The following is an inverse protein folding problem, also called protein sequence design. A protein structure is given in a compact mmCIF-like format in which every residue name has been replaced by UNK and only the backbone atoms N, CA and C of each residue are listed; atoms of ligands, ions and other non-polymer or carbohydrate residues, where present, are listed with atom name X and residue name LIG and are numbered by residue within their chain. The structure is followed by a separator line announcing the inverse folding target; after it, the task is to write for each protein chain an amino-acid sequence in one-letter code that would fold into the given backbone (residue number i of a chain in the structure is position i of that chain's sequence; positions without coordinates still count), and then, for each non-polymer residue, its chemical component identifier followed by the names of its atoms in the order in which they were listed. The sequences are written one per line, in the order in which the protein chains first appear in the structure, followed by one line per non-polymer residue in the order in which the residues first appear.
data_IF_835137072884
#
_entry.id   IF_835137072884
#
_cell.length_a   1.000
_cell.length_b   1.000
_cell.length_c   1.000
_cell.angle_alpha   90.00
_cell.angle_beta   90.00
_cell.angle_gamma   90.00
#
_symmetry.space_group_name_H-M   'P 1'
#
loop_
_entity.id
_entity.type
_entity.pdbx_description
1 polymer ?
#
# COMPACT_ATOMS: atom_id res chain seq x y z
N UNK A 1 2.83 -7.45 10.34
CA UNK A 1 4.57 -7.08 9.65
C UNK A 1 4.32 -7.65 8.26
N UNK A 2 5.15 -7.08 7.60
CA UNK A 2 5.05 -7.13 5.95
C UNK A 2 6.76 -6.41 5.37
N UNK A 3 7.00 -7.02 4.27
CA UNK A 3 7.97 -6.77 3.52
C UNK A 3 8.18 -5.40 2.05
N UNK A 4 6.89 -5.14 1.75
CA UNK A 4 6.65 -4.61 0.99
C UNK A 4 6.64 -5.09 -0.52
N UNK A 5 6.91 -6.42 -0.62
CA UNK A 5 6.95 -7.13 -1.95
C UNK A 5 6.01 -7.62 -2.12
N UNK A 6 5.09 -7.14 -3.16
CA UNK A 6 3.64 -7.73 -3.63
C UNK A 6 3.43 -8.83 -3.91
N UNK A 7 2.84 -9.77 -3.29
CA UNK A 7 2.71 -11.02 -3.97
C UNK A 7 1.84 -11.29 -5.32
N UNK A 8 0.69 -10.74 -5.08
CA UNK A 8 -0.08 -10.04 -6.62
C UNK A 8 -0.57 -8.64 -5.87
N UNK A 9 -2.29 -8.43 -7.08
CA UNK A 9 -3.13 -7.41 -7.05
C UNK A 9 -4.46 -8.35 -6.83
N UNK A 10 -5.17 -7.93 -6.00
CA UNK A 10 -6.76 -8.70 -6.36
C UNK A 10 -7.32 -7.88 -6.80
N UNK A 11 -8.47 -8.28 -7.00
CA UNK A 11 -9.72 -7.60 -7.73
C UNK A 11 -10.42 -7.49 -6.41
N UNK A 12 -11.02 -6.22 -6.54
CA UNK A 12 -12.20 -5.91 -5.79
C UNK A 12 -13.86 -6.28 -6.46
N UNK A 13 -14.44 -7.48 -5.65
CA UNK A 13 -15.74 -7.95 -6.41
C UNK A 13 -16.33 -7.12 -5.62
N UNK A 14 -16.82 -6.87 -4.59
CA UNK A 14 -17.76 -6.09 -3.68
C UNK A 14 -17.57 -5.26 -2.42
N UNK A 15 -18.09 -4.01 -2.35
CA UNK A 15 -17.63 -2.57 -1.18
C UNK A 15 -19.33 -3.04 -0.94
N UNK A 16 -19.34 -2.82 0.56
CA UNK A 16 -20.22 -2.56 1.35
C UNK A 16 -20.11 -1.66 2.51
N UNK A 17 -21.06 -0.37 2.88
CA UNK A 17 -20.41 0.49 3.34
C UNK A 17 -21.80 -0.12 4.82
N UNK A 18 -20.96 0.16 5.91
CA UNK A 18 -21.61 -0.53 7.65
C UNK A 18 -21.29 0.61 8.34
N UNK A 19 -22.33 1.44 8.23
CA UNK A 19 -21.93 2.86 9.17
C UNK A 19 -21.19 3.44 8.80
N UNK A 20 -20.00 3.83 9.89
CA UNK A 20 -18.75 4.53 9.25
C UNK A 20 -17.73 3.75 8.85
N UNK A 21 -18.17 2.06 8.57
CA UNK A 21 -16.63 1.18 8.13
C UNK A 21 -17.04 1.13 6.64
N UNK A 22 -16.28 0.41 6.01
CA UNK A 22 -16.52 -0.29 5.15
C UNK A 22 -15.82 -1.35 4.99
N UNK A 23 -16.54 -2.62 4.26
CA UNK A 23 -16.46 -3.92 4.08
C UNK A 23 -16.15 -4.04 2.43
N UNK A 24 -14.72 -4.62 2.53
CA UNK A 24 -14.30 -4.98 0.71
C UNK A 24 -14.26 -6.48 0.78
N UNK A 25 -14.96 -7.20 -0.49
CA UNK A 25 -14.59 -8.31 -0.40
C UNK A 25 -13.95 -8.29 -1.91
N UNK A 26 -13.12 -9.15 -1.91
CA UNK A 26 -11.92 -9.12 -2.74
C UNK A 26 -11.41 -10.68 -3.27
N UNK A 27 -10.88 -10.78 -4.37
CA UNK A 27 -10.53 -11.99 -4.97
C UNK A 27 -9.13 -11.90 -5.54
N UNK A 28 -8.10 -13.07 -5.03
CA UNK A 28 -7.06 -13.14 -5.35
C UNK A 28 -6.80 -14.69 -5.27
N UNK A 29 -5.38 -15.27 -5.85
CA UNK A 29 -5.44 -16.78 -6.58
C UNK A 29 -4.92 -17.23 -4.69
N UNK A 30 -4.72 -16.79 -3.84
CA UNK A 30 -4.96 -18.20 -2.85
C UNK A 30 -5.47 -17.41 -1.09
N UNK A 31 -6.79 -16.81 -1.99
CA UNK A 31 -7.95 -16.97 -1.12
C UNK A 31 -7.92 -18.76 -0.24
N UNK A 32 -7.57 -19.31 -0.94
CA UNK A 32 -7.78 -21.06 -0.28
C UNK A 32 -6.98 -21.02 1.34
N UNK A 33 -5.45 -20.23 0.96
CA UNK A 33 -4.58 -20.06 1.72
C UNK A 33 -4.83 -19.13 2.97
N UNK A 34 -6.29 -18.36 2.88
CA UNK A 34 -5.82 -17.79 3.72
C UNK A 34 -6.62 -18.07 4.82
N UNK A 35 -6.75 -17.50 6.14
CA UNK A 35 -7.33 -17.47 7.30
C UNK A 35 -8.08 -16.35 8.11
N UNK A 36 -9.32 -16.66 8.53
CA UNK A 36 -9.94 -15.48 9.56
C UNK A 36 -9.42 -15.33 10.51
N UNK A 37 -9.21 -14.09 10.60
CA UNK A 37 -8.02 -13.08 11.80
C UNK A 37 -6.33 -12.96 11.10
N UNK A 38 -6.45 -13.01 9.96
CA UNK A 38 -4.99 -13.08 9.24
C UNK A 38 -4.93 -11.79 8.87
N UNK A 39 -3.51 -10.94 9.38
CA UNK A 39 -3.55 -9.83 8.53
C UNK A 39 -2.95 -9.78 6.96
N UNK A 40 -3.42 -9.39 6.34
CA UNK A 40 -2.97 -8.96 4.92
C UNK A 40 -3.12 -7.58 4.70
N UNK A 41 -1.90 -7.05 3.92
CA UNK A 41 -1.63 -5.60 3.45
C UNK A 41 -2.52 -5.15 1.96
N UNK A 42 -3.52 -4.17 2.13
CA UNK A 42 -4.11 -4.04 0.37
C UNK A 42 -3.61 -2.48 0.63
N UNK A 43 -2.97 -2.32 -0.53
CA UNK A 43 -2.18 -1.48 -1.21
C UNK A 43 -1.67 -0.70 -0.11
N UNK A 44 -0.51 -1.58 0.75
CA UNK A 44 0.18 -0.91 2.16
C UNK A 44 -0.62 -1.13 3.42
N UNK A 45 -2.30 -1.10 3.56
CA UNK A 45 -3.05 -0.98 4.57
C UNK A 45 -2.89 -2.23 4.72
N UNK A 46 -2.65 -2.58 6.13
CA UNK A 46 -2.64 -3.59 7.17
C UNK A 46 -4.63 -3.72 7.47
N UNK A 47 -4.91 -4.65 6.85
CA UNK A 47 -6.40 -5.63 7.40
C UNK A 47 -6.44 -6.54 7.56
N UNK A 48 -7.08 -6.83 8.77
CA UNK A 48 -7.91 -8.25 8.88
C UNK A 48 -8.49 -9.34 8.07
N UNK A 49 -8.73 -10.11 7.41
CA UNK A 49 -9.46 -11.15 7.34
C UNK A 49 -10.69 -11.31 8.00
N UNK A 50 -12.01 -10.97 7.71
CA UNK A 50 -13.21 -11.57 8.38
C UNK A 50 -13.77 -12.54 7.96
N UNK A 51 -14.14 -12.48 6.61
CA UNK A 51 -14.94 -14.00 6.27
C UNK A 51 -13.79 -14.27 4.81
N UNK A 52 -14.17 -15.31 4.63
CA UNK A 52 -13.92 -16.03 3.47
C UNK A 52 -15.02 -16.49 2.57
N UNK A 53 -15.16 -16.78 1.16
CA UNK A 53 -16.30 -16.96 0.65
C UNK A 53 -15.94 -18.18 -0.14
N UNK A 54 -16.88 -19.21 -0.47
CA UNK A 54 -16.46 -19.98 -1.09
C UNK A 54 -17.39 -19.48 -2.79
N UNK A 55 -17.11 -19.95 -3.72
CA UNK A 55 -17.73 -20.44 -5.20
C UNK A 55 -19.18 -19.47 -4.92
N UNK A 56 -19.69 -18.61 -6.08
CA UNK A 56 -21.35 -18.57 -5.85
C UNK A 56 -21.59 -18.35 -7.20
N UNK A 57 -22.95 -18.35 -7.40
CA UNK A 57 -23.55 -17.70 -8.56
C UNK A 57 -23.18 -16.31 -9.04
N UNK A 58 -22.95 -15.76 -8.12
CA UNK A 58 -22.86 -14.26 -7.85
C UNK A 58 -20.87 -13.78 -7.95
N UNK A 59 -20.34 -14.50 -7.30
CA UNK A 59 -19.03 -14.12 -7.20
C UNK A 59 -18.50 -15.81 -7.98
N UNK A 60 -18.06 -16.44 -8.80
CA UNK A 60 -17.67 -17.67 -9.37
C UNK A 60 -16.06 -17.87 -8.94
N UNK A 61 -15.39 -17.13 -8.24
CA UNK A 61 -14.56 -17.54 -8.14
C UNK A 61 -13.98 -17.26 -6.18
N UNK A 62 -13.35 -17.98 -5.63
CA UNK A 62 -13.11 -17.74 -4.14
C UNK A 62 -13.40 -15.96 -3.90
N UNK A 63 -13.44 -15.91 -2.67
CA UNK A 63 -13.25 -14.36 -2.42
C UNK A 63 -13.06 -14.41 -0.71
N UNK A 64 -12.53 -12.99 -0.09
CA UNK A 64 -12.52 -13.14 1.30
C UNK A 64 -12.81 -11.46 1.43
N UNK A 65 -13.27 -11.39 2.69
CA UNK A 65 -13.63 -10.03 3.26
C UNK A 65 -12.65 -9.29 4.19
N UNK A 66 -12.76 -8.12 4.20
CA UNK A 66 -11.71 -6.92 5.03
C UNK A 66 -12.53 -6.00 5.36
N UNK A 67 -12.14 -5.85 6.92
CA UNK A 67 -13.41 -4.22 7.18
C UNK A 67 -12.22 -2.92 7.42
N UNK A 68 -12.54 -2.06 6.83
CA UNK A 68 -11.91 -1.26 6.81
C UNK A 68 -12.79 0.24 7.68
N UNK A 69 -12.10 0.55 8.70
CA UNK A 69 -12.66 1.98 10.09
C UNK A 69 -12.51 3.00 8.93
N UNK A 70 -13.51 3.88 9.49
CA UNK A 70 -13.77 5.32 9.34
C UNK A 70 -11.93 6.13 9.08
N UNK A 71 -11.19 5.85 10.35
CA UNK A 71 -9.49 6.61 10.76
C UNK A 71 -8.84 6.15 9.55
N UNK A 72 -8.87 4.76 9.03
CA UNK A 72 -7.95 4.02 7.93
C UNK A 72 -8.75 4.53 6.57
N UNK A 73 -9.44 4.62 6.36
CA UNK A 73 -10.72 5.58 5.32
C UNK A 73 -9.99 6.94 5.00
N UNK A 74 -10.03 7.78 6.01
CA UNK A 74 -9.77 8.92 6.21
C UNK A 74 -8.52 9.56 5.48
N UNK A 75 -7.07 7.96 6.02
CA UNK A 75 -6.04 8.25 5.81
C UNK A 75 -5.39 7.36 4.46
N UNK A 76 -6.57 6.79 4.01
CA UNK A 76 -5.84 6.23 2.51
C UNK A 76 -6.35 6.24 1.76
N UNK A 77 -6.25 5.74 0.66
CA UNK A 77 -6.86 5.99 -0.72
C UNK A 77 -8.15 4.71 -0.97
N UNK A 78 -8.32 3.94 0.30
CA UNK A 78 -9.25 2.33 0.09
C UNK A 78 -10.48 3.20 -0.09
N UNK A 79 -10.58 4.39 0.58
CA UNK A 79 -12.20 5.07 0.38
C UNK A 79 -12.40 5.58 -1.13
N UNK A 80 -11.45 5.93 -2.35
CA UNK A 80 -11.85 6.24 -3.16
C UNK A 80 -12.11 4.19 -4.51
N UNK A 81 -11.64 3.62 -3.89
CA UNK A 81 -12.04 2.09 -4.59
C UNK A 81 -13.17 1.95 -5.02
N UNK A 82 -13.32 1.35 -6.26
CA UNK A 82 -14.53 0.90 -6.59
C UNK A 82 -14.37 -0.47 -6.94
N UNK A 83 -15.76 -1.23 -7.41
CA UNK A 83 -15.82 -2.24 -7.89
C UNK A 83 -15.28 -2.61 -9.45
N UNK A 84 -14.44 -3.73 -9.56
CA UNK A 84 -13.35 -3.81 -10.37
C UNK A 84 -11.97 -3.51 -10.20
N UNK A 85 -11.78 -2.34 -9.09
CA UNK A 85 -10.03 -1.90 -9.14
C UNK A 85 -9.45 -3.24 -8.43
N UNK A 86 -7.95 -2.67 -8.93
CA UNK A 86 -6.85 -3.88 -8.70
C UNK A 86 -6.22 -2.83 -7.08
N UNK A 87 -5.98 -4.06 -5.96
CA UNK A 87 -5.48 -3.46 -5.14
C UNK A 87 -4.12 -4.58 -4.91
N UNK A 88 -3.25 -3.91 -4.64
CA UNK A 88 -1.89 -4.82 -4.41
C UNK A 88 -2.14 -5.19 -3.01
N UNK A 89 -1.77 -6.55 -2.57
CA UNK A 89 -2.04 -7.44 -1.86
C UNK A 89 -0.30 -8.49 -1.51
N UNK A 90 -0.42 -8.19 0.11
CA UNK A 90 0.87 -8.70 0.44
C UNK A 90 0.58 -9.48 2.16
N UNK A 91 0.59 -10.45 1.88
CA UNK A 91 0.40 -11.76 3.70
C UNK A 91 1.45 -11.18 4.37
N UNK A 92 1.08 -11.30 5.95
CA UNK A 92 1.93 -10.90 6.78
C UNK A 92 3.17 -11.76 6.92
N UNK A 93 4.69 -11.06 6.58
CA UNK A 93 5.76 -12.36 6.81
C UNK A 93 5.67 -13.43 7.95
N UNK A 94 6.47 -14.51 7.69
CA UNK A 94 6.71 -15.86 7.97
C UNK A 94 7.95 -15.05 9.21
N UNK A 95 8.37 -15.79 10.41
CA UNK A 95 8.82 -15.62 11.47
C UNK A 95 10.36 -15.81 10.73
N UNK A 96 10.30 -17.24 9.90
CA UNK A 96 11.30 -17.66 9.18
C UNK A 96 11.81 -17.07 7.66
N UNK A 97 11.05 -16.10 7.13
CA UNK A 97 10.85 -15.86 6.14
C UNK A 97 12.29 -14.52 5.63
N UNK A 98 12.40 -13.98 4.55
CA UNK A 98 13.55 -13.27 4.17
C UNK A 98 13.13 -12.17 4.42
N UNK A 99 13.35 -10.76 4.58
CA UNK A 99 13.12 -9.13 4.48
C UNK A 99 14.01 -8.95 2.96
N UNK A 100 13.15 -9.14 1.73
CA UNK A 100 13.93 -8.73 0.17
C UNK A 100 13.11 -7.36 0.10
N UNK A 101 12.61 -6.18 0.87
CA UNK A 101 12.11 -4.82 0.98
C UNK A 101 12.74 -4.29 2.00
N UNK A 102 11.54 -3.92 2.68
CA UNK A 102 12.19 -3.39 4.15
C UNK A 102 11.22 -3.01 4.98
N UNK A 103 11.44 -2.96 6.35
CA UNK A 103 10.36 -3.41 7.53
C UNK A 103 9.39 -2.47 7.38
N UNK A 104 8.09 -2.64 7.14
CA UNK A 104 6.55 -2.34 6.47
C UNK A 104 5.61 -2.73 7.41
N UNK A 105 4.96 -1.51 8.15
CA UNK A 105 3.69 -2.16 9.20
C UNK A 105 2.78 -2.36 8.33
N UNK A 106 2.48 -1.86 7.56
CA UNK A 106 0.71 -1.48 6.53
C UNK A 106 0.26 -0.63 7.36
N UNK A 107 0.96 0.32 8.39
CA UNK A 107 0.23 1.50 8.74
C UNK A 107 0.34 2.49 8.10
N UNK A 108 -0.12 2.84 6.95
CA UNK A 108 -0.09 3.94 6.00
C UNK A 108 -0.31 5.30 7.20
N UNK A 109 0.93 6.72 6.19
CA UNK A 109 0.70 7.62 7.30
C UNK A 109 -0.16 8.64 6.61
N UNK A 110 0.20 8.23 5.42
CA UNK A 110 -0.90 9.79 4.74
C UNK A 110 -1.16 8.96 3.17
N UNK A 111 -1.84 9.98 2.24
CA UNK A 111 -1.84 9.45 0.83
C UNK A 111 -0.70 10.64 -0.24
N UNK A 112 -0.01 10.42 -1.05
CA UNK A 112 0.56 11.24 -1.83
C UNK A 112 -0.11 11.43 -3.69
N UNK A 113 0.22 12.05 -4.43
CA UNK A 113 -0.04 12.10 -5.10
C UNK A 113 0.55 12.30 -6.56
N UNK A 114 0.89 11.32 -7.47
CA UNK A 114 1.65 10.99 -8.37
C UNK A 114 1.25 12.66 -9.35
N UNK A 115 2.28 13.51 -9.49
CA UNK A 115 2.67 14.21 -10.12
C UNK A 115 3.08 14.65 -11.72
N UNK A 116 4.37 13.21 -11.84
CA UNK A 116 4.69 13.46 -12.50
C UNK A 116 5.02 11.92 -13.04
N UNK A 117 5.21 11.55 -14.36
CA UNK A 117 5.75 9.67 -14.82
C UNK A 117 6.99 10.15 -16.15
N UNK A 118 7.46 9.70 -16.66
CA UNK A 118 9.15 10.53 -17.52
C UNK A 118 9.61 8.72 -16.77
N UNK A 119 9.69 8.31 -19.11
CA UNK A 119 10.49 7.19 -19.37
C UNK A 119 11.69 7.32 -18.91
N UNK A 120 12.61 5.97 -18.83
CA UNK A 120 13.83 6.14 -18.60
C UNK A 120 14.70 5.24 -19.50
N UNK A 121 13.87 4.93 -20.71
CA UNK A 121 14.51 3.70 -21.24
C UNK A 121 14.42 2.59 -21.06
N UNK A 122 13.55 1.90 -20.56
CA UNK A 122 13.48 0.56 -19.75
C UNK A 122 12.38 0.94 -18.24
N UNK A 123 12.97 2.10 -17.78
CA UNK A 123 12.02 1.33 -16.69
C UNK A 123 11.39 3.27 -16.41
N UNK A 124 10.48 3.21 -15.41
CA UNK A 124 9.67 4.56 -15.54
C UNK A 124 9.88 4.98 -14.05
N UNK A 125 10.16 6.56 -14.33
CA UNK A 125 10.28 7.37 -13.71
C UNK A 125 8.90 7.48 -12.62
N UNK A 126 8.51 7.75 -11.33
CA UNK A 126 7.54 8.40 -10.97
C UNK A 126 7.96 9.78 -10.02
N UNK A 127 7.07 10.63 -9.53
CA UNK A 127 7.12 11.54 -9.27
C UNK A 127 5.91 12.14 -8.25
N UNK A 128 6.05 11.98 -6.79
CA UNK A 128 5.03 12.11 -5.69
C UNK A 128 5.49 12.84 -4.90
N UNK A 129 4.25 13.38 -4.48
CA UNK A 129 4.10 15.05 -3.94
C UNK A 129 2.82 14.41 -2.78
N UNK A 130 3.27 14.44 -1.51
CA UNK A 130 2.58 14.62 -0.14
C UNK A 130 2.64 15.55 0.53
N UNK A 131 1.82 15.37 1.66
CA UNK A 131 1.57 16.94 2.46
C UNK A 131 2.97 17.89 2.87
N UNK A 132 3.15 18.61 2.51
CA UNK A 132 4.41 19.77 3.34
C UNK A 132 3.58 20.27 4.61
N UNK A 133 4.35 19.46 5.77
CA UNK A 133 4.32 19.81 7.09
C UNK A 133 5.00 19.40 7.74
N UNK A 134 5.37 20.53 8.08
CA UNK A 134 7.00 20.23 9.04
C UNK A 134 7.06 19.78 10.23
N UNK A 135 5.79 20.07 10.63
CA UNK A 135 5.54 18.72 12.86
C UNK A 135 5.83 17.82 12.32
N UNK A 136 5.17 17.33 11.03
CA UNK A 136 5.07 16.17 10.57
C UNK A 136 6.47 15.69 10.22
N UNK A 137 7.44 15.87 9.63
CA UNK A 137 8.51 15.93 9.22
C UNK A 137 9.60 15.67 10.38
N UNK A 138 9.32 16.93 11.54
CA UNK A 138 9.87 16.54 12.70
C UNK A 138 9.33 15.18 13.52
N UNK A 139 8.39 14.80 13.22
CA UNK A 139 8.03 13.15 13.46
C UNK A 139 8.45 12.20 13.00
N UNK A 140 9.39 12.18 12.25
CA UNK A 140 9.99 11.22 11.07
C UNK A 140 9.30 10.95 9.95
N UNK A 141 8.41 11.77 9.17
CA UNK A 141 7.64 11.46 8.04
C UNK A 141 8.38 12.54 6.90
N UNK A 142 9.03 11.64 6.41
CA UNK A 142 9.91 12.47 5.00
C UNK A 142 10.86 11.11 4.36
N UNK A 143 11.27 11.67 3.37
CA UNK A 143 12.10 10.69 2.52
C UNK A 143 13.72 11.27 2.65
N UNK A 144 14.25 10.17 2.16
CA UNK A 144 15.76 10.30 2.69
C UNK A 144 15.98 9.31 0.79
N UNK A 145 17.40 10.58 0.44
CA UNK A 145 18.21 9.91 -0.43
C UNK A 145 18.42 8.20 -0.51
N UNK A 146 17.98 7.48 -1.72
CA UNK A 146 18.52 6.16 -1.31
C UNK A 146 18.00 5.50 0.10
N UNK A 147 17.18 6.43 0.76
CA UNK A 147 16.15 5.42 1.52
C UNK A 147 15.23 4.50 0.87
N UNK A 148 14.65 3.54 1.66
CA UNK A 148 13.10 3.45 1.54
C UNK A 148 11.72 3.73 1.83
N UNK A 149 10.83 3.51 1.13
CA UNK A 149 9.60 4.10 1.63
C UNK A 149 8.47 2.90 0.80
N UNK A 150 7.07 2.88 1.16
CA UNK A 150 6.31 2.28 0.11
C UNK A 150 5.31 3.09 -0.31
N UNK A 151 5.20 2.74 -1.39
CA UNK A 151 3.64 3.16 -2.50
C UNK A 151 2.88 2.29 -2.54
N UNK A 152 1.44 2.06 -2.12
CA UNK A 152 0.46 1.49 -2.52
C UNK A 152 1.58 0.15 -1.90
N UNK A 153 1.86 0.34 -0.76
CA UNK A 153 2.34 -1.09 -0.05
C UNK A 153 3.70 -1.18 -0.59
N UNK A 154 4.45 -1.02 -2.03
CA UNK A 154 5.36 -1.81 -3.08
C UNK A 154 6.52 -1.23 -2.02
N UNK A 155 7.26 -1.63 -1.53
CA UNK A 155 8.81 -1.03 -1.04
C UNK A 155 9.59 -0.89 -2.09
N UNK A 156 9.77 0.73 -2.48
CA UNK A 156 10.48 1.09 -3.20
C UNK A 156 12.25 2.44 -2.66
N UNK A 157 12.62 2.50 -3.59
CA UNK A 157 14.19 3.27 -3.33
C UNK A 157 13.71 4.40 -3.58
N UNK A 158 13.87 5.76 -2.55
CA UNK A 158 13.22 6.85 -2.78
C UNK A 158 15.04 7.60 -3.93
N UNK A 159 14.35 8.72 -4.87
CA UNK A 159 15.44 8.92 -5.35
C UNK A 159 15.25 10.51 -5.65
N UNK A 160 16.18 11.54 -5.94
CA UNK A 160 15.63 13.07 -5.56
C UNK A 160 14.77 13.66 -4.99
N UNK A 161 14.80 13.37 -3.58
CA UNK A 161 14.33 13.83 -2.44
C UNK A 161 13.86 14.98 -2.19
N UNK A 162 12.67 16.31 -2.52
CA UNK A 162 12.77 16.96 -2.11
C UNK A 162 12.19 17.29 -0.51
N UNK A 163 11.86 18.36 -0.07
CA UNK A 163 10.84 18.94 0.93
C UNK A 163 9.59 17.65 1.26
N UNK A 164 8.49 17.82 -0.06
CA UNK A 164 7.24 17.21 0.12
C UNK A 164 7.59 16.41 -1.08
N UNK A 165 8.50 16.24 -2.16
CA UNK A 165 8.44 15.30 -3.31
C UNK A 165 9.32 14.44 -3.35
N UNK A 166 9.45 12.82 -4.06
CA UNK A 166 10.41 12.38 -4.20
C UNK A 166 9.97 10.99 -5.38
N UNK A 167 11.07 10.94 -6.31
CA UNK A 167 11.02 10.28 -7.15
C UNK A 167 11.17 8.54 -6.86
N UNK A 168 10.54 7.55 -7.31
CA UNK A 168 10.85 6.22 -7.03
C UNK A 168 11.19 5.39 -9.43
N UNK A 169 12.52 4.44 -9.40
CA UNK A 169 11.98 4.34 -10.65
C UNK A 169 11.91 2.77 -10.60
N UNK A 170 10.42 2.57 -11.50
CA UNK A 170 9.62 1.33 -11.19
C UNK A 170 10.46 0.89 -13.07
N UNK A 171 10.57 -0.91 -12.60
CA UNK A 171 11.25 -1.53 -13.70
C UNK A 171 10.35 -2.33 -14.10
N UNK A 172 9.81 -2.91 -15.12
CA UNK A 172 8.86 -3.31 -15.78
C UNK A 172 8.41 -4.49 -14.90
N UNK A 173 9.31 -5.48 -14.21
CA UNK A 173 8.68 -6.30 -13.45
C UNK A 173 7.89 -5.65 -12.30
N UNK A 174 7.97 -4.57 -11.65
CA UNK A 174 7.17 -4.05 -10.94
C UNK A 174 6.22 -3.80 -11.31
N UNK A 175 6.06 -3.15 -12.83
CA UNK A 175 4.95 -1.90 -13.42
C UNK A 175 3.88 -3.38 -13.47
N UNK A 176 4.15 -5.03 -13.86
CA UNK A 176 3.51 -6.00 -14.69
C UNK A 176 2.74 -6.51 -13.76
N UNK A 177 3.55 -6.29 -12.17
CA UNK A 177 3.08 -7.73 -10.97
C UNK A 177 2.36 -6.53 -10.16
N UNK A 178 2.40 -5.24 -10.09
CA UNK A 178 1.50 -4.49 -8.69
C UNK A 178 1.01 -3.60 -10.19
N UNK A 179 -0.20 -2.57 -8.78
CA UNK A 179 -1.06 -1.88 -9.59
C UNK A 179 -0.69 -0.37 -9.90
N UNK A 180 1.09 -0.47 -10.10
CA UNK A 180 1.61 0.76 -10.75
C UNK A 180 1.29 0.69 -12.20
N UNK A 181 0.93 -0.24 -12.89
CA UNK A 181 0.72 -0.44 -14.63
C UNK A 181 -1.20 0.86 -14.33
N UNK A 182 -1.21 1.09 -13.86
CA UNK A 182 -2.47 1.70 -13.45
C UNK A 182 -2.61 3.10 -12.62
N UNK A 183 -1.13 3.44 -12.05
CA UNK A 183 -1.06 4.89 -11.76
C UNK A 183 -0.69 5.77 -13.05
N UNK A 184 -1.63 6.80 -12.88
CA UNK A 184 -1.21 8.32 -13.82
C UNK A 184 -1.27 9.25 -12.94
N UNK A 185 -0.48 10.54 -13.72
CA UNK A 185 -1.06 11.88 -13.28
C UNK A 185 -2.20 12.13 -12.53
N UNK A 186 -1.71 11.89 -11.43
CA UNK A 186 -3.11 12.67 -10.60
C UNK A 186 -3.58 11.63 -9.60
N UNK A 187 -3.34 10.52 -9.74
CA UNK A 187 -3.80 9.27 -8.90
C UNK A 187 -2.94 9.40 -7.42
N UNK A 188 -4.04 9.25 -6.81
CA UNK A 188 -3.98 9.32 -5.06
C UNK A 188 -3.21 7.73 -4.92
N UNK A 189 -2.47 7.87 -4.29
CA UNK A 189 -1.48 6.64 -3.65
C UNK A 189 -1.23 6.68 -2.17
N UNK A 190 -1.13 5.87 -1.50
CA UNK A 190 -0.84 5.43 -0.17
C UNK A 190 0.60 5.35 -0.30
N UNK A 191 0.89 6.05 1.34
CA UNK A 191 2.81 6.57 1.39
C UNK A 191 2.52 6.10 3.02
N UNK A 192 3.92 4.66 3.48
CA UNK A 192 4.41 4.74 4.28
C UNK A 192 5.40 4.89 4.67
N UNK A 193 6.28 6.15 5.66
CA UNK A 193 7.62 6.29 5.30
C UNK A 193 8.22 5.15 6.08
N UNK A 194 9.46 5.03 6.36
CA UNK A 194 10.29 4.62 6.84
C UNK A 194 10.43 3.83 8.47
N UNK A 195 9.67 2.65 9.10
CA UNK A 195 9.16 3.24 10.40
C UNK A 195 10.77 3.52 11.57
N UNK A 196 12.03 3.31 10.61
CA UNK A 196 13.17 3.79 11.52
C UNK A 196 13.66 5.79 11.31
N UNK A 197 12.75 5.87 10.54
CA UNK A 197 13.05 7.50 10.23
C UNK A 197 12.18 8.22 11.97
N UNK A 198 10.70 7.15 12.19
CA UNK A 198 10.05 7.51 13.05
C UNK A 198 10.43 7.71 14.45
N UNK A 199 11.44 6.21 15.13
CA UNK A 199 11.72 5.52 15.90
C UNK A 199 12.73 6.92 16.62
N UNK A 200 14.38 7.05 15.53
CA UNK A 200 14.90 8.05 15.85
C UNK A 200 14.28 9.56 16.02
N UNK A 201 13.23 9.87 15.48
CA UNK A 201 13.25 11.09 15.71
C UNK A 201 12.35 11.30 16.56
N UNK A 202 11.63 10.06 17.57
CA UNK A 202 10.98 10.25 18.93
C UNK A 202 12.01 10.06 20.02
N UNK A 203 13.10 9.68 19.48
CA UNK A 203 14.14 9.36 20.54
C UNK A 203 15.46 10.90 20.76
N UNK A 204 15.22 11.57 19.66
CA UNK A 204 15.78 12.88 19.69
C UNK A 204 14.78 14.29 20.37
N UNK A 205 13.55 13.59 20.49
CA UNK A 205 13.04 14.17 21.19
C UNK A 205 12.27 14.04 22.86
N UNK A 206 13.11 13.31 23.54
CA UNK A 206 13.38 12.53 24.41
C UNK A 206 14.48 13.07 25.73
#
# INVERSE_FOLDING_TARGET
MFSGIIEEFATVVAIKKDRDNIDFTLTCSFVDELSIDQSVAHNGVCLTVVAIHQPSDICPQPSYTVTAMKETLDRTNLGLLKVGDKVNIERSMLMNGRLDGHIVQGHVDETARCIAMEDANGSTYFTFEYKDDREMARKGYFTVDKGSVTVNGVSLTVCNPTKNTFQVAIIPYTMEHTNFQDIRVGTVVNLEFDILGKYIARLQQL
#
